data_IF_382245253148
#
_entry.id   IF_382245253148
#
_cell.length_a   1.000
_cell.length_b   1.000
_cell.length_c   1.000
_cell.angle_alpha   90.00
_cell.angle_beta   90.00
_cell.angle_gamma   90.00
#
_symmetry.space_group_name_H-M   'P 1'
#
loop_
_entity.id
_entity.type
_entity.pdbx_description
1 polymer ?
#
# COMPACT_ATOMS: atom_id res chain seq x y z
N UNK A 1 -20.42 -27.80 -15.75
CA UNK A 1 -19.23 -26.80 -14.74
C UNK A 1 -18.81 -25.91 -14.49
N UNK A 2 -19.27 -25.24 -13.55
CA UNK A 2 -18.31 -23.99 -13.44
C UNK A 2 -17.24 -23.90 -13.82
N UNK A 3 -17.04 -22.84 -15.16
CA UNK A 3 -15.22 -22.83 -15.16
C UNK A 3 -14.66 -22.10 -13.87
N UNK A 4 -13.43 -22.93 -13.84
CA UNK A 4 -12.04 -22.95 -13.00
C UNK A 4 -11.41 -21.22 -13.37
N UNK A 5 -11.35 -21.24 -11.61
CA UNK A 5 -11.00 -19.74 -12.31
C UNK A 5 -8.99 -19.34 -12.37
N UNK A 6 -9.56 -18.67 -13.44
CA UNK A 6 -7.33 -18.49 -13.60
C UNK A 6 -6.56 -17.98 -12.80
N UNK A 7 -5.04 -18.25 -12.58
CA UNK A 7 -4.49 -17.67 -11.81
C UNK A 7 -4.24 -16.17 -12.07
N UNK A 8 -3.41 -15.31 -11.26
CA UNK A 8 -2.69 -14.30 -11.69
C UNK A 8 -1.47 -14.36 -12.30
N UNK A 9 -0.78 -15.76 -11.52
CA UNK A 9 0.64 -16.22 -11.90
C UNK A 9 0.60 -16.02 -13.76
N UNK A 10 -0.42 -16.64 -13.66
CA UNK A 10 -0.65 -16.86 -15.27
C UNK A 10 -0.60 -16.08 -16.39
N UNK A 11 -1.26 -14.95 -15.92
CA UNK A 11 -1.71 -13.75 -16.92
C UNK A 11 -0.03 -13.04 -17.57
N UNK A 12 0.07 -12.99 -19.03
CA UNK A 12 0.78 -12.77 -19.42
C UNK A 12 0.38 -11.93 -20.94
N UNK A 13 -0.57 -11.43 -20.92
CA UNK A 13 -0.72 -10.36 -21.61
C UNK A 13 -1.68 -11.55 -23.06
N UNK A 14 -1.45 -12.64 -22.96
CA UNK A 14 -1.84 -13.42 -24.74
C UNK A 14 -3.47 -13.75 -24.35
N UNK A 15 -3.72 -14.29 -23.34
CA UNK A 15 -5.17 -14.35 -23.28
C UNK A 15 -6.27 -13.44 -22.94
N UNK A 16 -7.32 -13.52 -23.73
CA UNK A 16 -8.49 -12.15 -23.72
C UNK A 16 -9.22 -12.66 -22.72
N UNK A 17 -10.01 -14.01 -22.35
CA UNK A 17 -11.06 -14.36 -22.07
C UNK A 17 -10.41 -15.18 -20.43
N UNK A 18 -9.53 -14.22 -19.37
CA UNK A 18 -9.31 -14.75 -18.46
C UNK A 18 -10.39 -14.40 -17.49
N UNK A 19 -10.50 -15.33 -16.23
CA UNK A 19 -11.99 -15.21 -15.12
C UNK A 19 -11.22 -15.39 -14.00
N UNK A 20 -11.04 -14.59 -12.76
CA UNK A 20 -10.05 -14.66 -11.54
C UNK A 20 -11.54 -14.53 -10.49
N UNK A 21 -10.92 -15.11 -9.19
CA UNK A 21 -11.71 -14.91 -7.94
C UNK A 21 -10.57 -14.94 -7.04
N UNK A 22 -10.81 -13.70 -6.54
CA UNK A 22 -9.46 -12.54 -5.71
C UNK A 22 -10.61 -11.72 -4.71
N UNK A 23 -9.74 -11.30 -3.73
CA UNK A 23 -9.84 -10.93 -2.55
C UNK A 23 -9.17 -9.17 -2.70
N UNK A 24 -9.91 -8.22 -2.88
CA UNK A 24 -9.37 -6.50 -2.77
C UNK A 24 -8.66 -6.65 -1.82
N UNK A 25 -7.63 -6.12 -1.41
CA UNK A 25 -6.21 -6.07 -0.11
C UNK A 25 -5.99 -4.95 -0.09
N UNK A 26 -6.38 -4.30 -1.37
CA UNK A 26 -6.14 -2.76 -0.95
C UNK A 26 -6.85 -2.45 -2.11
N UNK A 27 -7.53 -0.76 -1.67
CA UNK A 27 -8.88 0.00 -2.52
C UNK A 27 -7.96 1.24 -2.35
N UNK A 28 -7.87 2.44 -3.29
CA UNK A 28 -7.86 3.46 -3.41
C UNK A 28 -8.44 4.55 -4.33
N UNK A 29 -8.92 5.89 -4.10
CA UNK A 29 -9.37 6.46 -4.93
C UNK A 29 -8.51 7.73 -5.31
N UNK A 30 -8.21 7.78 -6.28
CA UNK A 30 -7.73 9.07 -7.28
C UNK A 30 -8.24 10.21 -8.14
N UNK A 31 -7.79 11.58 -8.25
CA UNK A 31 -8.88 12.00 -9.22
C UNK A 31 -10.26 13.04 -8.21
N UNK A 32 -10.70 13.35 -9.01
CA UNK A 32 -12.12 14.71 -8.44
C UNK A 32 -13.42 13.70 -8.42
N UNK A 33 -13.72 13.67 -6.76
CA UNK A 33 -14.85 12.94 -6.50
C UNK A 33 -16.26 13.48 -8.06
N UNK A 34 -16.48 12.29 -8.56
CA UNK A 34 -17.75 12.50 -9.38
C UNK A 34 -17.15 13.05 -10.67
N UNK A 35 -16.16 13.58 -10.90
CA UNK A 35 -15.51 14.06 -12.32
C UNK A 35 -14.17 13.42 -12.93
N UNK A 36 -13.12 13.16 -12.45
CA UNK A 36 -12.32 12.51 -12.91
C UNK A 36 -11.72 10.91 -12.33
N UNK A 37 -12.67 10.65 -11.14
CA UNK A 37 -12.27 9.51 -10.03
C UNK A 37 -11.87 8.27 -10.45
N UNK A 38 -11.18 7.47 -10.35
CA UNK A 38 -10.99 6.06 -10.61
C UNK A 38 -10.66 5.30 -9.82
N UNK A 39 -10.77 4.57 -9.02
CA UNK A 39 -10.70 3.19 -8.32
C UNK A 39 -9.38 2.21 -8.87
N UNK A 40 -8.23 2.49 -7.91
CA UNK A 40 -7.14 1.75 -7.87
C UNK A 40 -7.16 0.51 -6.74
N UNK A 41 -6.81 -0.80 -7.65
CA UNK A 41 -6.90 -1.55 -6.39
C UNK A 41 -5.92 -2.39 -6.24
N UNK A 42 -5.46 -2.90 -5.47
CA UNK A 42 -4.55 -4.50 -5.13
C UNK A 42 -5.91 -5.82 -5.13
N UNK A 43 -5.95 -6.73 -5.83
CA UNK A 43 -6.07 -7.73 -5.53
C UNK A 43 -5.07 -8.86 -5.74
N UNK A 44 -5.68 -10.11 -4.94
CA UNK A 44 -4.81 -11.10 -4.65
C UNK A 44 -5.77 -12.79 -5.05
N UNK A 45 -5.19 -13.73 -5.49
CA UNK A 45 -5.81 -15.19 -5.65
C UNK A 45 -5.58 -15.85 -4.64
N UNK A 46 -5.79 -17.03 -5.25
CA UNK A 46 -6.01 -18.33 -3.59
C UNK A 46 -4.27 -18.56 -3.35
N UNK A 47 -3.72 -18.22 -4.25
CA UNK A 47 -1.85 -18.48 -4.45
C UNK A 47 -1.19 -17.59 -3.95
N UNK A 48 -1.83 -16.27 -3.05
CA UNK A 48 -1.21 -15.03 -2.60
C UNK A 48 -0.57 -14.54 -4.11
N UNK A 49 -0.61 -14.76 -5.44
CA UNK A 49 -0.52 -13.92 -5.85
C UNK A 49 -0.64 -12.95 -6.04
N UNK A 50 -0.46 -11.45 -6.48
CA UNK A 50 -1.05 -10.18 -6.30
C UNK A 50 -0.87 -9.35 -8.03
N UNK A 51 -2.55 -8.43 -8.05
CA UNK A 51 -2.22 -7.87 -9.47
C UNK A 51 -3.16 -6.59 -9.17
N UNK A 52 -2.59 -5.53 -9.92
CA UNK A 52 -2.94 -3.98 -9.79
C UNK A 52 -4.19 -4.06 -10.66
N UNK A 53 -5.23 -3.40 -10.62
CA UNK A 53 -6.38 -3.06 -11.01
C UNK A 53 -6.49 -1.81 -11.22
N UNK A 54 -7.41 -0.90 -12.59
CA UNK A 54 -7.84 -0.08 -12.33
C UNK A 54 -9.07 0.31 -12.84
N UNK A 55 -9.89 0.56 -12.07
CA UNK A 55 -11.73 1.02 -12.78
C UNK A 55 -11.54 2.50 -12.91
N UNK A 56 -11.64 2.94 -14.29
CA UNK A 56 -11.57 4.15 -14.45
C UNK A 56 -13.03 5.10 -14.35
N UNK A 57 -13.46 6.34 -14.63
CA UNK A 57 -14.73 6.82 -14.12
C UNK A 57 -15.86 6.48 -14.66
N UNK A 58 -15.79 6.57 -15.81
CA UNK A 58 -17.15 5.62 -17.26
C UNK A 58 -17.94 4.30 -16.04
N UNK A 59 -16.66 3.28 -15.65
CA UNK A 59 -17.17 2.36 -15.13
C UNK A 59 -17.01 2.63 -13.63
N UNK A 60 -16.49 3.40 -13.04
CA UNK A 60 -16.72 3.39 -11.33
C UNK A 60 -18.41 3.89 -11.21
N UNK A 61 -18.70 4.78 -11.56
CA UNK A 61 -20.40 4.95 -11.70
C UNK A 61 -21.21 4.53 -10.76
N UNK A 62 -21.40 2.70 -11.44
CA UNK A 62 -22.06 2.22 -11.06
C UNK A 62 -21.94 1.01 -10.26
N UNK A 63 -20.61 1.01 -9.65
CA UNK A 63 -20.05 -0.01 -8.71
C UNK A 63 -19.16 0.55 -7.73
N UNK A 64 -18.89 1.53 -7.96
CA UNK A 64 -17.98 2.52 -6.43
C UNK A 64 -18.37 1.84 -5.11
N UNK A 65 -20.21 1.65 -4.83
CA UNK A 65 -20.57 1.45 -3.69
C UNK A 65 -20.15 -0.26 -2.95
N UNK A 66 -20.23 -0.91 -4.09
CA UNK A 66 -19.63 -2.73 -4.14
C UNK A 66 -18.33 -2.96 -4.07
N UNK A 67 -17.63 -2.04 -4.70
CA UNK A 67 -15.69 -2.06 -4.41
C UNK A 67 -15.76 -1.93 -2.74
N UNK A 68 -15.11 -3.13 -1.91
CA UNK A 68 -14.65 -2.89 -0.37
C UNK A 68 -13.87 -3.76 -0.95
N UNK A 69 -12.57 -3.31 0.08
CA UNK A 69 -11.41 -3.85 1.19
C UNK A 69 -12.06 -4.90 1.41
N UNK A 70 -11.13 -6.10 1.54
CA UNK A 70 -11.56 -7.31 2.65
C UNK A 70 -12.56 -8.80 1.94
N UNK A 71 -13.21 -7.59 0.81
CA UNK A 71 -14.25 -8.31 0.46
C UNK A 71 -13.88 -9.32 -1.13
N UNK A 72 -14.51 -10.05 -1.27
CA UNK A 72 -14.04 -11.40 -1.96
C UNK A 72 -14.86 -11.35 -3.54
N UNK A 73 -14.57 -11.16 -4.46
CA UNK A 73 -15.39 -11.10 -5.51
C UNK A 73 -14.89 -12.11 -6.63
N UNK A 74 -15.45 -12.34 -8.05
CA UNK A 74 -15.45 -12.80 -9.01
C UNK A 74 -15.14 -11.93 -9.90
N UNK A 75 -14.32 -11.71 -11.36
CA UNK A 75 -13.98 -10.51 -12.09
C UNK A 75 -13.94 -11.27 -13.58
N UNK A 76 -14.39 -11.07 -14.32
CA UNK A 76 -13.89 -11.84 -16.05
C UNK A 76 -14.89 -10.42 -17.13
N UNK A 77 -14.09 -10.29 -18.44
CA UNK A 77 -14.22 -9.53 -18.69
C UNK A 77 -13.32 -8.03 -18.95
N UNK A 78 -12.03 -8.18 -18.15
CA UNK A 78 -11.23 -7.64 -17.73
C UNK A 78 -10.29 -7.38 -19.12
N UNK A 79 -9.71 -6.44 -19.37
CA UNK A 79 -8.47 -5.66 -20.08
C UNK A 79 -7.19 -5.86 -19.37
N UNK A 80 -6.49 -6.50 -19.97
CA UNK A 80 -4.74 -6.85 -19.34
C UNK A 80 -3.94 -5.93 -20.18
N UNK A 81 -3.07 -5.04 -19.74
CA UNK A 81 -2.60 -4.24 -20.21
C UNK A 81 -0.96 -4.48 -19.40
N UNK A 82 0.18 -3.99 -19.82
CA UNK A 82 1.76 -3.65 -19.15
C UNK A 82 1.34 -2.94 -17.80
N UNK A 83 1.91 -3.06 -16.94
CA UNK A 83 2.43 -2.01 -15.45
C UNK A 83 3.64 -1.43 -15.77
N UNK A 84 3.23 -0.48 -17.10
CA UNK A 84 4.56 -0.03 -17.00
C UNK A 84 4.48 1.49 -16.75
N UNK A 85 3.70 1.42 -15.19
CA UNK A 85 3.81 2.87 -14.19
C UNK A 85 5.24 3.23 -13.59
N UNK A 86 4.89 4.10 -13.79
CA UNK A 86 6.67 4.83 -12.76
C UNK A 86 6.69 4.10 -11.36
N UNK A 87 5.57 4.17 -10.95
CA UNK A 87 5.18 3.48 -9.52
C UNK A 87 4.61 2.20 -9.83
N UNK A 88 4.58 1.05 -9.10
CA UNK A 88 3.74 0.26 -8.70
C UNK A 88 3.78 -0.66 -7.47
N UNK A 89 2.46 -0.53 -7.02
CA UNK A 89 1.85 -1.38 -6.18
C UNK A 89 1.96 -2.56 -5.63
N UNK A 90 2.50 -3.23 -7.24
CA UNK A 90 2.76 -4.93 -7.01
C UNK A 90 3.52 -5.18 -7.90
N UNK A 91 4.54 -6.28 -7.74
CA UNK A 91 5.42 -6.28 -8.93
C UNK A 91 5.34 -7.68 -9.95
N UNK A 92 3.88 -7.30 -10.21
CA UNK A 92 3.33 -7.76 -11.41
C UNK A 92 3.59 -7.29 -13.19
N UNK A 93 3.99 -8.13 -13.60
CA UNK A 93 4.22 -7.19 -15.14
C UNK A 93 3.34 -6.80 -15.69
N UNK A 94 2.26 -7.65 -15.90
CA UNK A 94 0.59 -6.43 -15.99
C UNK A 94 -0.09 -6.43 -15.07
N UNK A 95 -0.86 -5.24 -15.38
CA UNK A 95 -2.70 -4.95 -14.68
C UNK A 95 -3.75 -5.26 -15.43
N UNK A 96 -4.65 -5.45 -14.62
CA UNK A 96 -5.88 -5.14 -15.24
C UNK A 96 -6.48 -3.72 -15.08
N UNK A 97 -7.54 -3.58 -16.15
CA UNK A 97 -8.42 -2.31 -16.34
C UNK A 97 -9.60 -3.07 -16.76
N UNK A 98 -10.81 -2.38 -15.67
CA UNK A 98 -11.86 -2.84 -15.93
C UNK A 98 -12.39 -1.49 -17.23
N UNK A 99 -13.43 -2.71 -18.41
CA UNK A 99 -13.73 -2.12 -19.59
C UNK A 99 -15.20 -2.36 -19.32
N UNK A 100 -16.39 -1.67 -20.48
CA UNK A 100 -17.45 -1.77 -20.54
C UNK A 100 -18.32 -2.97 -20.16
N UNK A 101 -17.82 -4.34 -20.43
CA UNK A 101 -18.33 -5.44 -20.47
C UNK A 101 -17.58 -6.12 -19.28
N UNK A 102 -16.70 -5.75 -18.43
CA UNK A 102 -16.21 -6.41 -17.35
C UNK A 102 -17.25 -6.60 -15.92
N UNK A 103 -17.06 -7.63 -15.57
CA UNK A 103 -18.39 -8.17 -14.70
C UNK A 103 -17.05 -8.78 -13.41
N UNK A 104 -18.37 -8.10 -12.22
CA UNK A 104 -17.66 -8.41 -10.96
C UNK A 104 -18.49 -8.25 -10.16
N UNK A 105 -18.32 -9.85 -9.49
CA UNK A 105 -19.64 -10.20 -8.31
C UNK A 105 -19.38 -10.61 -7.59
N UNK A 106 -19.62 -9.86 -6.24
CA UNK A 106 -19.11 -10.34 -5.15
C UNK A 106 -19.56 -11.72 -4.90
N UNK A 107 -18.64 -12.15 -4.18
CA UNK A 107 -19.06 -13.77 -3.85
C UNK A 107 -18.51 -14.22 -2.15
N UNK A 108 -18.32 -15.31 -1.73
CA UNK A 108 -17.94 -15.51 -0.67
C UNK A 108 -16.89 -16.75 -0.64
N UNK A 109 -15.62 -16.00 -0.46
CA UNK A 109 -14.71 -17.30 -0.69
C UNK A 109 -13.57 -16.89 0.52
N UNK A 110 -13.89 -17.38 1.73
CA UNK A 110 -13.32 -17.26 3.06
C UNK A 110 -11.73 -18.07 2.62
N UNK A 111 -11.47 -18.74 2.14
CA UNK A 111 -10.27 -19.26 1.84
C UNK A 111 -8.87 -18.48 0.87
N UNK A 112 -9.55 -16.96 0.05
CA UNK A 112 -8.83 -16.31 -0.20
C UNK A 112 -7.97 -15.52 0.73
N UNK A 113 -6.91 -15.29 0.63
CA UNK A 113 -6.14 -14.75 1.80
C UNK A 113 -6.03 -12.94 1.81
N UNK A 114 -6.05 -12.78 3.15
CA UNK A 114 -5.67 -11.20 3.30
C UNK A 114 -4.61 -11.06 3.04
N UNK A 115 -4.48 -9.46 2.64
CA UNK A 115 -3.36 -8.59 2.84
C UNK A 115 -2.28 -9.01 3.79
N UNK A 116 -1.22 -9.46 3.20
CA UNK A 116 -0.06 -9.67 3.73
C UNK A 116 0.95 -8.18 3.61
N UNK A 117 1.52 -7.57 4.32
CA UNK A 117 2.31 -6.45 4.55
C UNK A 117 4.08 -7.00 3.66
N UNK A 118 4.63 -6.09 2.84
CA UNK A 118 5.81 -6.58 2.41
C UNK A 118 6.74 -5.70 2.90
N UNK A 119 7.02 -5.94 4.28
CA UNK A 119 7.72 -4.97 4.73
C UNK A 119 8.93 -4.91 4.26
N UNK A 120 9.97 -3.83 4.09
CA UNK A 120 11.40 -3.61 3.70
C UNK A 120 12.42 -3.59 4.42
N UNK A 121 13.64 -4.32 4.90
CA UNK A 121 14.45 -4.22 5.85
C UNK A 121 14.82 -2.79 5.44
N UNK A 122 15.25 -1.68 6.54
CA UNK A 122 15.92 -0.57 5.95
C UNK A 122 17.09 -0.59 5.52
N UNK A 123 17.84 -1.55 5.95
CA UNK A 123 19.43 -1.89 5.75
C UNK A 123 18.99 -1.90 4.00
N UNK A 124 18.31 -2.91 3.51
CA UNK A 124 18.19 -3.39 2.06
C UNK A 124 17.53 -1.67 1.03
N UNK A 125 16.76 -0.77 1.55
CA UNK A 125 16.53 0.50 1.48
C UNK A 125 17.94 1.29 0.96
N UNK A 126 18.34 1.08 2.72
CA UNK A 126 19.84 2.31 2.93
C UNK A 126 20.88 1.40 1.62
N UNK A 127 20.91 0.56 1.38
CA UNK A 127 21.78 -0.24 0.33
C UNK A 127 21.42 0.20 -1.01
N UNK A 128 20.54 0.66 -1.51
CA UNK A 128 20.01 0.80 -2.73
C UNK A 128 19.73 -0.96 -3.34
N UNK A 129 19.14 -1.71 -2.43
CA UNK A 129 18.89 -3.34 -2.99
C UNK A 129 17.21 -3.24 -2.91
N UNK A 130 16.46 -2.49 -4.07
CA UNK A 130 15.46 -2.99 -4.05
C UNK A 130 14.88 -2.77 -5.84
N UNK A 131 13.70 -2.84 -5.88
CA UNK A 131 13.08 -2.93 -7.17
C UNK A 131 12.60 -1.17 -7.62
N UNK A 132 13.91 -0.42 -8.14
CA UNK A 132 13.24 0.63 -8.70
C UNK A 132 11.64 1.02 -9.00
N UNK A 133 10.75 2.09 -8.68
CA UNK A 133 9.62 2.06 -8.62
C UNK A 133 8.88 1.56 -7.65
N UNK A 134 9.10 0.19 -7.38
CA UNK A 134 8.08 -0.66 -6.54
C UNK A 134 7.90 -0.19 -5.07
N UNK A 135 6.91 -0.25 -5.15
CA UNK A 135 6.00 0.27 -3.52
C UNK A 135 6.09 -0.37 -2.68
N UNK A 136 6.56 -0.09 -0.97
CA UNK A 136 6.65 -1.29 -0.07
C UNK A 136 6.11 -0.79 0.91
N UNK A 137 5.95 -2.01 2.09
CA UNK A 137 5.22 -1.24 3.44
C UNK A 137 6.88 -1.17 4.33
N UNK A 138 6.60 -0.48 4.86
CA UNK A 138 8.03 0.15 6.21
C UNK A 138 7.12 0.21 7.41
N UNK A 139 7.58 -0.25 8.56
CA UNK A 139 7.51 -0.49 10.13
C UNK A 139 8.22 -0.22 10.76
N UNK A 140 7.92 1.12 12.24
CA UNK A 140 9.54 1.33 12.91
C UNK A 140 8.90 2.45 13.56
N UNK A 141 9.68 2.61 14.63
CA UNK A 141 9.15 3.84 15.97
C UNK A 141 10.01 4.79 15.23
N UNK A 142 9.17 6.05 16.10
CA UNK A 142 10.27 7.45 15.33
C UNK A 142 11.11 7.03 16.62
N UNK A 143 11.50 7.65 16.12
CA UNK A 143 13.17 7.99 16.58
C UNK A 143 12.86 9.52 16.74
N UNK A 144 13.03 10.26 15.71
CA UNK A 144 13.54 11.59 15.70
C UNK A 144 12.52 12.08 14.90
N UNK A 145 11.91 13.32 15.13
CA UNK A 145 11.00 14.20 14.54
C UNK A 145 12.10 15.55 13.50
N UNK A 146 12.49 15.39 12.82
CA UNK A 146 13.97 16.51 12.56
C UNK A 146 13.32 17.73 11.89
N UNK A 147 11.84 17.27 11.48
CA UNK A 147 11.54 18.70 10.81
C UNK A 147 9.85 18.81 10.30
N UNK A 148 9.09 19.76 10.37
CA UNK A 148 7.24 20.15 10.83
C UNK A 148 7.47 21.68 9.90
N UNK A 149 6.84 21.50 8.56
CA UNK A 149 6.12 22.17 7.59
C UNK A 149 4.64 22.44 7.32
N UNK A 150 4.09 23.09 7.62
CA UNK A 150 2.68 23.50 7.87
C UNK A 150 2.40 24.61 6.31
N UNK A 151 1.96 24.74 5.72
CA UNK A 151 1.64 25.95 4.51
C UNK A 151 0.49 25.28 3.46
N UNK A 152 -0.21 26.33 3.12
CA UNK A 152 -1.37 26.11 2.43
C UNK A 152 -0.92 25.18 0.84
N UNK A 153 0.46 25.69 0.97
CA UNK A 153 1.43 25.35 -0.46
C UNK A 153 2.23 23.97 -0.28
N UNK A 154 2.54 23.73 0.71
CA UNK A 154 3.80 22.46 0.80
C UNK A 154 3.43 22.12 2.58
N UNK A 155 2.60 20.88 2.95
CA UNK A 155 2.83 20.70 4.05
C UNK A 155 3.15 18.82 4.27
N UNK A 156 4.41 19.20 5.24
CA UNK A 156 5.20 17.72 5.06
C UNK A 156 5.79 17.95 6.95
N UNK A 157 6.20 16.65 7.02
CA UNK A 157 6.88 16.17 8.04
C UNK A 157 8.22 15.19 8.11
N UNK A 158 9.24 15.55 8.39
CA UNK A 158 9.90 14.68 8.06
C UNK A 158 10.60 13.94 9.25
N UNK A 159 10.68 12.54 9.37
CA UNK A 159 10.55 12.17 10.95
C UNK A 159 12.00 11.17 10.68
N UNK A 160 12.91 10.37 11.71
CA UNK A 160 13.43 9.25 11.29
C UNK A 160 12.55 8.23 11.92
N UNK A 161 12.66 6.93 11.25
CA UNK A 161 11.95 5.48 11.63
C UNK A 161 13.22 4.84 12.31
N UNK A 162 12.72 4.26 13.35
CA UNK A 162 14.10 3.01 13.78
C UNK A 162 13.27 1.38 13.37
N UNK A 163 14.18 0.75 12.83
CA UNK A 163 13.76 -0.96 12.45
C UNK A 163 14.37 -1.39 14.01
N UNK A 164 13.50 -3.00 13.84
CA UNK A 164 14.18 -3.88 15.03
C UNK A 164 15.59 -4.12 14.84
N UNK A 165 16.01 -3.54 14.22
CA UNK A 165 17.81 -3.94 13.69
C UNK A 165 18.48 -2.99 13.93
N UNK A 166 17.82 -1.71 14.52
CA UNK A 166 18.45 0.00 15.13
C UNK A 166 18.38 0.63 13.67
N UNK A 167 18.71 0.19 12.64
CA UNK A 167 19.12 0.66 11.83
C UNK A 167 17.82 2.23 11.45
N UNK A 168 18.40 2.99 10.72
CA UNK A 168 17.70 4.29 11.15
C UNK A 168 17.52 4.66 9.30
N UNK A 169 16.15 5.00 9.29
CA UNK A 169 15.56 5.34 7.39
C UNK A 169 14.59 6.86 8.12
N UNK A 170 15.01 7.71 7.12
CA UNK A 170 14.08 9.39 7.04
C UNK A 170 12.82 8.68 6.10
N UNK A 171 12.10 9.33 6.99
CA UNK A 171 10.52 8.88 6.43
C UNK A 171 10.11 10.14 5.92
N UNK A 172 9.46 10.76 4.92
CA UNK A 172 8.97 11.79 4.88
C UNK A 172 7.09 11.71 4.69
N UNK A 173 6.33 12.53 5.44
CA UNK A 173 4.89 11.99 4.99
C UNK A 173 4.49 13.81 4.89
N UNK A 174 3.78 13.81 3.83
CA UNK A 174 3.53 14.73 2.97
C UNK A 174 1.93 14.93 2.85
N UNK A 175 1.19 16.38 2.97
CA UNK A 175 -0.23 16.58 2.95
C UNK A 175 -1.00 16.38 3.70
N UNK A 176 -2.10 15.58 3.84
CA UNK A 176 -2.98 14.70 4.77
C UNK A 176 -1.99 14.07 5.41
N UNK A 177 -1.35 13.13 5.16
CA UNK A 177 -0.81 12.40 6.09
C UNK A 177 0.60 12.95 6.98
N UNK A 178 0.80 13.99 6.91
CA UNK A 178 1.51 14.99 7.64
C UNK A 178 0.53 15.64 8.62
N UNK A 179 -0.59 15.82 8.24
CA UNK A 179 -1.92 15.96 9.25
C UNK A 179 -2.22 15.18 10.14
N UNK A 180 -2.38 13.93 9.53
CA UNK A 180 -2.61 12.77 10.39
C UNK A 180 -1.88 12.86 11.79
N UNK A 181 -0.35 12.78 11.26
CA UNK A 181 0.65 12.36 12.15
C UNK A 181 0.56 13.88 13.21
N UNK A 182 0.23 14.92 12.72
CA UNK A 182 0.30 16.10 13.91
C UNK A 182 -0.47 16.35 14.56
N UNK A 183 -1.98 15.88 13.77
CA UNK A 183 -2.49 15.42 14.92
C UNK A 183 -2.45 14.47 16.69
N UNK A 184 -2.45 13.59 15.56
CA UNK A 184 -2.22 12.19 16.53
C UNK A 184 -1.06 13.15 17.38
N UNK A 185 0.07 13.56 17.45
CA UNK A 185 0.98 13.77 18.39
C UNK A 185 0.61 15.50 19.30
N UNK A 186 -0.70 15.81 18.95
CA UNK A 186 -1.36 17.13 19.74
C UNK A 186 -2.35 16.21 20.80
N UNK A 187 -2.87 14.41 20.36
CA UNK A 187 -3.73 14.19 21.29
C UNK A 187 -3.11 12.96 21.75
N UNK A 188 -1.78 12.82 21.71
CA UNK A 188 -1.22 12.13 22.75
C UNK A 188 -0.68 12.48 24.23
N UNK A 189 -1.46 11.58 25.27
CA UNK A 189 -0.89 12.38 26.41
C UNK A 189 -0.06 11.42 27.21
N UNK A 190 0.55 10.69 26.68
CA UNK A 190 1.67 10.00 27.25
C UNK A 190 3.10 9.92 26.45
N UNK A 191 4.22 9.29 26.97
CA UNK A 191 5.19 9.40 26.45
C UNK A 191 5.15 7.79 25.59
N UNK A 192 4.29 7.55 25.07
CA UNK A 192 4.65 6.30 24.82
C UNK A 192 5.32 6.43 23.81
N UNK A 193 5.71 5.62 23.22
CA UNK A 193 6.88 5.18 21.78
C UNK A 193 5.73 5.16 20.58
N UNK A 194 6.57 6.06 19.49
CA UNK A 194 5.14 5.78 18.33
C UNK A 194 5.87 4.98 17.36
N UNK A 195 4.89 3.94 17.24
CA UNK A 195 5.07 3.22 16.19
C UNK A 195 4.05 3.24 14.73
N UNK A 196 4.92 3.46 13.94
CA UNK A 196 4.35 3.71 12.09
C UNK A 196 4.15 3.37 11.46
N UNK A 197 3.20 2.27 10.76
CA UNK A 197 3.20 0.90 9.92
C UNK A 197 2.64 2.51 8.39
N UNK A 198 3.75 1.98 7.64
CA UNK A 198 3.03 3.16 6.23
C UNK A 198 2.91 2.32 5.20
N UNK A 199 2.05 2.08 4.29
CA UNK A 199 1.61 0.81 3.27
C UNK A 199 2.31 1.91 1.53
N UNK A 200 2.83 0.97 0.84
CA UNK A 200 3.12 1.78 -0.27
C UNK A 200 3.78 2.68 -0.36
N UNK A 201 5.04 2.87 0.69
CA UNK A 201 6.01 4.04 0.81
C UNK A 201 6.72 3.91 -0.63
N UNK A 202 6.64 5.17 -0.97
CA UNK A 202 7.96 5.41 -2.28
C UNK A 202 9.80 5.23 -1.54
N UNK A 203 10.46 4.35 -2.33
CA UNK A 203 11.61 5.42 -1.93
C UNK A 203 12.33 5.84 -2.96
N UNK A 204 12.71 7.05 -2.45
CA UNK A 204 13.75 8.17 -2.97
C UNK A 204 14.99 7.38 -2.64
N UNK A 205 15.46 6.93 -3.72
CA UNK A 205 17.25 6.67 -4.11
C UNK A 205 18.24 7.53 -3.11
N UNK A 206 18.83 7.21 -2.78
CA UNK A 206 19.92 7.82 -2.28
C UNK A 206 20.65 8.97 -3.71
N UNK A 207 20.91 10.27 -3.24
CA UNK A 207 21.54 11.13 -4.36
C UNK A 207 22.69 11.98 -4.05
N UNK A 208 23.60 11.60 -3.87
CA UNK A 208 25.22 12.53 -3.80
C UNK A 208 24.99 12.61 -2.26
N UNK A 209 24.97 13.68 -1.33
CA UNK A 209 25.38 13.64 0.15
C UNK A 209 23.35 13.26 0.50
N UNK A 210 22.72 13.07 0.12
CA UNK A 210 21.24 12.68 0.51
C UNK A 210 21.42 10.86 0.78
N UNK A 211 20.99 10.67 1.44
CA UNK A 211 20.69 8.95 1.87
C UNK A 211 19.14 9.10 1.08
N UNK A 212 19.60 7.91 1.08
CA UNK A 212 18.05 6.74 0.81
C UNK A 212 16.91 7.36 1.83
N UNK A 213 15.71 7.51 1.37
CA UNK A 213 14.41 8.26 2.51
C UNK A 213 13.04 7.11 1.99
N UNK A 214 11.88 6.97 2.67
CA UNK A 214 10.79 6.86 2.00
C UNK A 214 9.63 7.96 2.28
N UNK A 215 9.08 7.58 1.63
CA UNK A 215 7.80 8.63 1.89
C UNK A 215 6.54 8.69 1.45
N UNK A 216 4.86 8.93 2.16
CA UNK A 216 4.36 8.44 1.49
C UNK A 216 3.65 8.40 -0.04
N UNK A 217 3.07 7.75 -0.76
CA UNK A 217 2.84 7.66 -2.11
C UNK A 217 0.90 8.53 -1.88
N UNK A 218 0.86 9.69 -2.83
CA UNK A 218 -0.36 10.71 -2.62
C UNK A 218 -1.64 10.21 -2.54
N UNK A 219 -2.27 8.47 -3.05
CA UNK A 219 -3.48 7.86 -2.33
C UNK A 219 -3.48 6.50 -2.14
N UNK A 220 -2.22 5.99 -2.59
CA UNK A 220 -2.22 4.89 -1.94
C UNK A 220 -1.48 3.93 -1.20
N UNK A 221 -1.12 5.08 -0.26
CA UNK A 221 -0.33 4.49 1.26
C UNK A 221 -1.89 5.08 2.55
N UNK A 222 -1.59 3.78 3.28
CA UNK A 222 -2.37 4.27 4.53
C UNK A 222 -1.23 4.17 5.58
N UNK A 223 -1.05 5.15 6.42
CA UNK A 223 -0.47 5.42 7.40
C UNK A 223 -1.16 4.90 9.07
N UNK A 224 -0.71 4.23 9.66
CA UNK A 224 -1.47 3.84 10.77
C UNK A 224 0.02 4.02 11.52
N UNK A 225 -0.88 4.74 12.84
CA UNK A 225 -0.23 5.26 14.18
C UNK A 225 -0.62 4.97 15.52
N UNK A 226 0.33 3.44 15.89
CA UNK A 226 -0.11 3.13 17.00
C UNK A 226 -1.23 1.92 16.90
N UNK A 227 -1.97 2.06 15.53
CA UNK A 227 -2.98 1.38 15.30
C UNK A 227 -3.11 -0.02 15.79
N UNK A 228 -4.21 -0.65 16.49
CA UNK A 228 -4.76 -1.62 17.09
C UNK A 228 -4.75 -3.09 15.71
N UNK A 229 -3.89 -2.73 15.23
CA UNK A 229 -3.19 -4.05 13.94
C UNK A 229 -2.08 -5.13 14.75
N UNK A 230 -2.25 -5.91 14.32
CA UNK A 230 -0.92 -7.20 14.31
C UNK A 230 0.45 -6.92 14.39
N UNK A 231 0.53 -6.07 13.27
CA UNK A 231 1.53 -5.98 12.50
C UNK A 231 2.43 -4.84 13.87
N UNK A 232 1.87 -4.02 14.36
CA UNK A 232 2.18 -2.82 15.69
C UNK A 232 2.09 -3.65 16.45
N UNK A 233 1.81 -3.86 17.21
CA UNK A 233 1.73 -5.39 18.47
C UNK A 233 2.35 -6.13 18.08
N UNK A 234 3.49 -7.00 17.58
CA UNK A 234 4.09 -7.67 17.19
C UNK A 234 5.74 -6.72 17.19
N UNK A 235 5.26 -6.10 16.28
CA UNK A 235 6.99 -5.23 16.18
C UNK A 235 7.11 -4.63 17.87
N UNK A 236 6.12 -3.92 18.02
CA UNK A 236 6.27 -2.75 19.55
C UNK A 236 6.70 -4.14 20.56
N UNK A 237 6.16 -5.66 21.07
CA UNK A 237 6.49 -6.63 21.24
C UNK A 237 7.98 -7.49 21.09
N UNK A 238 8.46 -7.29 20.05
CA UNK A 238 9.77 -7.42 19.96
C UNK A 238 10.70 -6.56 19.80
N UNK A 239 10.24 -4.99 19.83
CA UNK A 239 10.95 -3.71 20.18
C UNK A 239 11.62 -3.64 21.77
N UNK A 240 10.51 -3.36 22.22
CA UNK A 240 10.22 -3.56 23.63
C UNK A 240 10.66 -4.47 24.77
N UNK A 241 10.00 -5.67 23.91
CA UNK A 241 10.79 -7.14 25.09
C UNK A 241 12.08 -7.46 25.07
N UNK A 242 12.71 -7.50 23.91
CA UNK A 242 13.82 -6.91 23.78
C UNK A 242 14.80 -6.09 24.86
N UNK A 243 14.41 -4.81 24.69
CA UNK A 243 15.11 -2.90 25.35
C UNK A 243 14.80 -3.97 27.38
N UNK A 244 13.84 -4.86 27.70
CA UNK A 244 13.71 -5.36 28.94
C UNK A 244 14.48 -6.43 29.34
N UNK A 245 15.42 -7.19 28.10
CA UNK A 245 16.36 -8.06 28.28
C UNK A 245 17.95 -7.69 28.28
N UNK A 246 18.15 -6.85 27.80
CA UNK A 246 19.51 -5.78 28.28
C UNK A 246 19.32 -5.05 29.07
#
# INVERSE_FOLDING_TARGET
>A
MARVADKIKLIDGSRETLKLSVRIIDLWFIGIPGKTEQAEMVVVDSDGDEIHVVCKQDQLKSRKADLKENLTYVMHNFKVIKNDGKLKNCDHEYKLCFIGVTVVRKCDMEQLPFRKFRFFAFSSVIAGHFKIGLLVDVIGVVDEVLFRYVSSKNTRVVLNLKDLSGQVLSCTLWENYCLQFLSYLNDIEDERPIVILLTHARIKEAQGSYPASVSNSFKASKLMINDLVLEIQEFRERYFGNVLLM
#
